data_IF_561490327460
#
_entry.id   IF_561490327460
#
_cell.length_a   1.000
_cell.length_b   1.000
_cell.length_c   1.000
_cell.angle_alpha   90.00
_cell.angle_beta   90.00
_cell.angle_gamma   90.00
#
_symmetry.space_group_name_H-M   'P 1'
#
loop_
_entity.id
_entity.type
_entity.pdbx_description
1 polymer ?
#
# COMPACT_ATOMS: atom_id res chain seq x y z
N UNK A 1 -2.64 -8.72 1.41
CA UNK A 1 -1.77 -8.07 2.68
C UNK A 1 -0.96 -9.44 3.63
N UNK A 2 -1.29 -10.29 4.27
CA UNK A 2 -0.61 -10.81 4.98
C UNK A 2 0.90 -11.88 4.35
N UNK A 3 0.97 -11.84 2.97
CA UNK A 3 2.00 -12.44 2.53
C UNK A 3 3.33 -11.35 1.98
N UNK A 4 2.81 -9.81 2.01
CA UNK A 4 3.58 -8.58 1.70
C UNK A 4 4.30 -9.06 3.36
N UNK A 5 3.29 -8.40 4.55
CA UNK A 5 3.99 -8.91 5.65
C UNK A 5 5.05 -9.65 6.14
N UNK A 6 4.83 -10.98 5.47
CA UNK A 6 5.62 -12.24 5.51
C UNK A 6 7.05 -11.89 5.17
N UNK A 7 6.86 -11.41 3.49
CA UNK A 7 8.12 -11.29 3.20
C UNK A 7 8.97 -9.50 3.54
N UNK A 8 8.00 -9.36 4.63
CA UNK A 8 8.87 -7.57 4.63
C UNK A 8 9.63 -8.24 5.78
N UNK A 9 9.31 -9.29 6.48
CA UNK A 9 9.53 -9.48 7.80
C UNK A 9 11.13 -10.77 7.88
N UNK A 10 10.72 -11.39 6.65
CA UNK A 10 11.48 -12.63 6.36
C UNK A 10 12.31 -12.48 5.57
N UNK A 11 12.92 -11.04 4.20
CA UNK A 11 13.65 -10.38 3.41
C UNK A 11 15.01 -9.73 4.06
N UNK A 12 13.87 -8.44 4.93
CA UNK A 12 14.48 -7.41 5.62
C UNK A 12 14.57 -6.82 7.00
N UNK A 13 15.95 -7.16 7.16
CA UNK A 13 16.25 -6.57 8.92
C UNK A 13 16.40 -5.31 9.00
N UNK A 14 15.44 -4.44 9.80
CA UNK A 14 15.98 -3.19 10.23
C UNK A 14 17.26 -2.68 11.07
N UNK A 15 17.52 -3.58 11.34
CA UNK A 15 19.34 -3.85 12.51
C UNK A 15 20.10 -4.02 11.79
N UNK A 16 20.27 -4.65 10.62
CA UNK A 16 21.64 -4.76 9.75
C UNK A 16 21.62 -4.03 8.44
N UNK A 17 22.67 -3.55 8.30
CA UNK A 17 23.27 -2.89 6.87
C UNK A 17 24.41 -3.54 6.63
N UNK A 18 23.73 -4.99 6.13
CA UNK A 18 24.93 -5.90 5.60
C UNK A 18 25.31 -4.91 4.54
N UNK A 19 26.80 -4.64 4.06
CA UNK A 19 27.30 -4.01 3.11
C UNK A 19 27.92 -4.90 2.04
N UNK A 20 27.49 -6.36 2.06
CA UNK A 20 27.73 -7.27 1.27
C UNK A 20 26.15 -8.23 0.30
N UNK A 21 25.03 -7.35 1.00
CA UNK A 21 23.71 -8.06 0.64
C UNK A 21 23.70 -6.11 -0.01
N UNK A 22 23.24 -6.04 -1.48
CA UNK A 22 22.99 -4.90 -1.86
C UNK A 22 21.35 -4.79 -1.91
N UNK A 23 20.63 -4.45 -2.33
CA UNK A 23 18.80 -4.38 -1.35
C UNK A 23 18.75 -4.80 -0.40
N UNK A 24 19.37 -4.84 0.77
CA UNK A 24 18.75 -5.91 1.99
C UNK A 24 18.03 -4.20 2.95
N UNK A 25 18.38 -3.20 2.27
CA UNK A 25 17.91 -1.75 3.07
C UNK A 25 16.96 -1.04 2.77
N UNK A 26 15.94 -0.39 3.76
CA UNK A 26 14.53 0.20 3.49
C UNK A 26 14.61 1.53 3.17
N UNK A 27 15.72 2.20 3.89
CA UNK A 27 16.03 3.55 4.54
C UNK A 27 16.06 4.63 3.11
N UNK A 28 15.20 5.77 3.04
CA UNK A 28 14.28 6.52 1.93
C UNK A 28 15.01 8.26 2.70
N UNK A 29 14.75 9.41 1.54
CA UNK A 29 15.56 10.57 1.77
C UNK A 29 14.73 11.21 1.09
N UNK A 30 13.92 12.25 1.42
CA UNK A 30 12.99 13.50 1.20
C UNK A 30 14.20 13.79 -0.42
N UNK A 31 13.76 13.57 -1.28
CA UNK A 31 14.14 14.64 -3.00
C UNK A 31 14.94 13.47 -3.11
N UNK A 32 14.98 12.02 -3.02
CA UNK A 32 15.83 11.23 -3.18
C UNK A 32 14.92 10.13 -3.96
N UNK A 33 15.22 9.47 -5.60
CA UNK A 33 13.83 8.72 -6.39
C UNK A 33 12.32 8.94 -5.73
N UNK A 34 12.18 10.90 -5.95
CA UNK A 34 10.59 10.54 -5.63
C UNK A 34 10.31 10.73 -4.27
N UNK A 35 11.11 10.51 -2.98
CA UNK A 35 10.39 10.45 -1.82
C UNK A 35 9.83 11.90 -1.54
N UNK A 36 9.22 11.58 -0.91
CA UNK A 36 8.88 13.18 -0.17
C UNK A 36 8.94 13.01 1.73
N UNK A 37 9.41 11.44 2.30
CA UNK A 37 10.03 11.56 3.74
C UNK A 37 11.10 10.84 3.61
N UNK A 38 11.66 11.09 5.08
CA UNK A 38 13.63 11.02 4.99
C UNK A 38 12.77 9.92 6.17
N UNK A 39 13.64 8.26 6.37
CA UNK A 39 13.69 7.99 7.09
C UNK A 39 14.95 7.00 7.06
N UNK A 40 15.20 5.94 8.52
CA UNK A 40 16.16 5.31 8.42
C UNK A 40 15.78 4.24 8.06
N UNK A 41 16.44 2.84 8.23
CA UNK A 41 16.05 1.81 7.40
C UNK A 41 15.09 1.54 8.59
N UNK A 42 15.40 1.37 9.75
CA UNK A 42 14.93 0.90 10.73
C UNK A 42 13.44 1.83 10.92
N UNK A 43 13.22 2.95 10.80
CA UNK A 43 12.07 3.90 10.83
C UNK A 43 10.65 3.19 9.37
N UNK A 44 11.95 3.17 8.30
CA UNK A 44 10.87 2.83 7.02
C UNK A 44 10.39 1.27 6.85
N UNK A 45 11.28 0.49 7.55
CA UNK A 45 10.58 -0.86 8.43
C UNK A 45 9.69 -0.63 8.88
N UNK A 46 9.44 -0.15 10.36
CA UNK A 46 8.37 -0.35 11.53
C UNK A 46 7.35 0.86 10.53
N UNK A 47 7.86 1.75 9.37
CA UNK A 47 6.52 2.52 9.03
C UNK A 47 5.30 1.67 7.57
N UNK A 48 6.14 0.74 7.22
CA UNK A 48 6.26 -0.40 5.93
C UNK A 48 5.00 -1.34 7.12
N UNK A 49 5.33 -1.59 8.13
CA UNK A 49 4.84 -2.77 8.90
C UNK A 49 3.94 -2.36 9.29
N UNK A 50 3.69 -1.33 9.84
CA UNK A 50 2.51 -0.57 10.74
C UNK A 50 1.12 -0.52 9.80
N UNK A 51 1.53 -0.22 8.47
CA UNK A 51 0.52 0.17 7.54
C UNK A 51 0.24 -1.11 6.92
N UNK A 52 0.75 -2.37 6.79
CA UNK A 52 0.18 -3.26 6.14
C UNK A 52 -0.25 -3.54 7.28
N UNK A 53 -0.02 -3.62 8.63
CA UNK A 53 -0.62 -4.40 9.40
C UNK A 53 -2.26 -3.77 9.73
N UNK A 54 -2.26 -2.52 9.65
CA UNK A 54 -2.96 -1.63 9.87
C UNK A 54 -4.14 -2.17 8.21
N UNK A 55 -3.58 -2.51 7.20
CA UNK A 55 -4.36 -2.71 5.97
C UNK A 55 -4.97 -4.15 6.28
N UNK A 56 -3.79 -4.94 6.63
CA UNK A 56 -4.31 -6.44 7.25
C UNK A 56 -5.62 -6.22 8.27
N UNK A 57 -5.90 -5.55 9.42
CA UNK A 57 -7.01 -5.35 10.00
C UNK A 57 -8.21 -4.78 9.68
N UNK A 58 -8.32 -3.88 8.52
CA UNK A 58 -9.23 -3.27 7.89
C UNK A 58 -9.56 -4.41 6.46
N UNK A 59 -8.84 -4.92 5.93
CA UNK A 59 -9.30 -5.90 5.28
C UNK A 59 -9.90 -7.01 5.99
N UNK A 60 -9.41 -7.55 7.27
CA UNK A 60 -9.87 -8.55 7.69
C UNK A 60 -11.69 -8.08 8.59
N UNK A 61 -11.93 -6.75 8.40
CA UNK A 61 -13.25 -6.25 8.89
C UNK A 61 -13.87 -5.39 8.01
N UNK A 62 -13.31 -5.24 6.95
CA UNK A 62 -14.35 -4.48 5.63
C UNK A 62 -16.01 -4.71 5.42
N UNK A 63 -16.13 -5.61 5.91
CA UNK A 63 -18.04 -5.88 6.00
C UNK A 63 -18.42 -5.44 7.09
N UNK A 64 -17.53 -5.08 8.47
CA UNK A 64 -17.82 -4.35 9.09
C UNK A 64 -17.66 -2.86 8.88
N UNK A 65 -17.29 -2.15 8.22
CA UNK A 65 -16.89 -0.91 7.62
C UNK A 65 -18.06 -0.82 6.54
N UNK A 66 -18.33 -1.56 5.70
CA UNK A 66 -19.49 -1.18 4.76
C UNK A 66 -20.83 -0.88 5.43
N UNK A 67 -20.53 -1.64 6.83
CA UNK A 67 -21.99 -1.67 7.05
C UNK A 67 -22.40 0.06 7.82
N UNK A 68 -21.24 -0.06 8.79
CA UNK A 68 -21.19 1.91 9.07
C UNK A 68 -21.17 2.38 8.36
N UNK A 69 -20.44 2.46 6.82
CA UNK A 69 -21.07 3.47 6.21
C UNK A 69 -22.03 3.81 5.76
N UNK A 70 -22.88 2.38 5.44
CA UNK A 70 -24.41 2.66 4.83
C UNK A 70 -25.18 3.11 6.47
N UNK A 71 -24.76 3.04 7.01
CA UNK A 71 -25.41 3.60 8.46
C UNK A 71 -25.00 5.04 8.03
N UNK A 72 -23.62 5.71 8.16
CA UNK A 72 -23.77 6.92 8.26
C UNK A 72 -23.72 7.73 7.06
N UNK A 73 -24.41 6.96 5.52
CA UNK A 73 -24.88 7.68 4.29
C UNK A 73 -26.41 7.96 4.21
N UNK A 74 -26.73 7.05 5.33
CA UNK A 74 -28.13 7.15 5.33
C UNK A 74 -28.70 7.84 6.37
N UNK A 75 -27.70 8.09 7.64
CA UNK A 75 -28.04 8.81 9.06
C UNK A 75 -28.53 10.15 7.90
N UNK A 76 -29.54 10.44 9.41
CA UNK A 76 -30.34 12.14 9.15
C UNK A 76 -29.26 13.33 9.34
N UNK A 77 -27.99 13.11 9.66
CA UNK A 77 -26.93 14.31 9.71
C UNK A 77 -26.73 14.63 8.14
N UNK A 78 -27.03 16.18 8.79
CA UNK A 78 -26.92 16.98 7.47
C UNK A 78 -25.32 17.04 6.66
N UNK A 79 -25.13 17.19 5.29
CA UNK A 79 -24.20 17.33 4.03
C UNK A 79 -24.23 18.35 3.64
N UNK A 80 -22.69 19.02 3.17
CA UNK A 80 -22.70 20.32 2.36
C UNK A 80 -22.57 19.53 0.65
N UNK A 81 -22.57 20.14 0.28
CA UNK A 81 -22.59 20.14 -0.98
C UNK A 81 -21.11 20.43 -1.36
N UNK A 82 -20.07 20.33 -1.64
CA UNK A 82 -19.12 20.95 -1.59
C UNK A 82 -17.88 20.92 -2.90
N UNK A 83 -16.93 21.90 -3.27
CA UNK A 83 -16.06 21.17 -4.75
C UNK A 83 -14.97 21.03 -3.35
N UNK A 84 -14.36 19.88 -3.78
CA UNK A 84 -13.05 19.26 -2.80
C UNK A 84 -12.05 19.62 -3.45
N UNK A 85 -11.94 20.16 -4.58
CA UNK A 85 -10.85 19.35 -6.18
C UNK A 85 -10.15 18.67 -6.56
N UNK A 86 -11.71 17.80 -5.76
CA UNK A 86 -11.42 16.19 -7.00
C UNK A 86 -12.99 15.95 -7.78
N UNK A 87 -14.12 17.15 -7.59
CA UNK A 87 -15.17 17.53 -7.67
C UNK A 87 -16.13 17.48 -7.03
N UNK A 88 -17.06 18.19 -7.65
CA UNK A 88 -18.40 18.35 -6.64
C UNK A 88 -18.97 16.89 -5.82
N UNK A 89 -18.47 17.01 -4.46
CA UNK A 89 -18.45 15.58 -3.75
C UNK A 89 -20.23 16.11 -2.01
N UNK A 90 -20.62 15.30 -1.94
CA UNK A 90 -21.46 15.13 -0.76
C UNK A 90 -20.50 15.18 0.41
N UNK A 91 -19.74 16.03 1.32
CA UNK A 91 -19.41 16.28 1.85
C UNK A 91 -20.41 15.61 3.55
N UNK A 92 -20.01 14.52 4.26
CA UNK A 92 -20.37 14.22 5.44
C UNK A 92 -20.00 13.53 6.56
N UNK A 93 -20.05 13.53 7.49
CA UNK A 93 -19.37 13.22 9.16
C UNK A 93 -19.24 11.69 8.82
N UNK A 94 -18.56 10.87 9.35
CA UNK A 94 -18.46 9.29 9.06
C UNK A 94 -18.41 9.10 10.54
N UNK A 95 -19.09 9.25 11.57
CA UNK A 95 -19.08 8.83 13.08
C UNK A 95 -18.61 7.38 13.17
N UNK A 96 -19.19 6.58 12.87
CA UNK A 96 -19.29 4.96 12.83
C UNK A 96 -17.97 4.42 12.25
N UNK A 97 -17.47 4.61 10.60
CA UNK A 97 -16.63 4.63 9.94
C UNK A 97 -15.36 5.10 11.19
N UNK A 98 -15.54 6.32 11.70
CA UNK A 98 -14.41 6.85 12.58
C UNK A 98 -14.41 6.29 13.63
N UNK A 99 -14.90 5.55 14.38
CA UNK A 99 -14.96 4.81 15.71
C UNK A 99 -14.73 3.51 15.32
N UNK A 100 -14.37 2.76 13.77
CA UNK A 100 -13.88 1.43 13.77
C UNK A 100 -12.54 1.74 13.52
N UNK A 101 -12.55 3.00 12.43
CA UNK A 101 -10.77 2.98 12.53
C UNK A 101 -10.06 3.42 13.35
N UNK A 102 -10.87 4.17 13.80
CA UNK A 102 -9.89 4.44 15.74
C UNK A 102 -9.64 3.06 16.32
N UNK A 103 -10.64 2.29 16.36
CA UNK A 103 -10.55 0.91 16.93
C UNK A 103 -9.12 -0.08 16.20
N UNK A 104 -9.09 0.12 15.20
CA UNK A 104 -8.06 -0.91 14.31
C UNK A 104 -6.72 -0.14 14.14
N UNK A 105 -6.42 1.45 13.84
CA UNK A 105 -5.23 2.05 14.65
C UNK A 105 -4.95 1.58 15.84
N UNK A 106 -5.81 1.55 16.75
CA UNK A 106 -5.49 1.10 18.16
C UNK A 106 -4.80 -0.58 18.46
N UNK A 107 -5.37 -1.28 17.58
CA UNK A 107 -4.72 -2.99 17.26
C UNK A 107 -3.81 -2.85 17.00
N UNK A 108 -3.74 -1.96 15.39
CA UNK A 108 -2.28 -1.95 14.49
C UNK A 108 -1.66 -1.17 15.80
N UNK A 109 -1.45 -0.28 16.62
CA UNK A 109 -0.67 0.03 17.37
C UNK A 109 0.36 -0.43 18.67
N UNK A 110 -0.76 -1.61 18.92
CA UNK A 110 -0.79 -2.59 20.48
C UNK A 110 0.16 -3.77 19.53
N UNK A 111 0.23 -4.26 18.38
CA UNK A 111 0.74 -5.29 17.34
C UNK A 111 1.74 -4.51 16.67
N UNK A 112 2.26 -3.21 16.87
CA UNK A 112 3.97 -3.09 16.41
C UNK A 112 4.80 -2.88 17.23
N UNK A 113 4.87 -3.02 18.48
CA UNK A 113 5.42 -2.69 20.11
C UNK A 113 6.10 -1.64 19.83
N UNK A 114 6.57 -1.10 18.64
CA UNK A 114 7.07 -0.12 18.76
C UNK A 114 6.24 1.23 18.45
N UNK A 115 6.12 2.43 18.54
CA UNK A 115 5.74 3.66 18.19
C UNK A 115 5.74 3.89 16.79
N UNK A 116 4.31 4.34 16.87
CA UNK A 116 3.42 4.94 15.79
C UNK A 116 4.81 5.72 14.69
N UNK A 117 4.78 5.59 13.74
CA UNK A 117 5.76 6.03 12.28
C UNK A 117 4.73 6.92 12.26
N UNK A 118 5.23 8.16 11.75
CA UNK A 118 4.07 9.22 10.76
C UNK A 118 2.62 9.46 11.62
N UNK A 119 2.06 10.27 10.75
CA UNK A 119 0.85 10.75 11.39
C UNK A 119 -0.42 9.97 11.32
N UNK A 120 -1.33 10.21 12.66
CA UNK A 120 -2.49 8.89 13.43
C UNK A 120 -3.68 9.31 12.24
N UNK A 121 -3.92 10.62 11.69
CA UNK A 121 -4.69 11.08 11.40
C UNK A 121 -5.43 10.48 9.92
N UNK A 122 -6.98 10.21 10.20
CA UNK A 122 -7.75 9.76 9.30
C UNK A 122 -8.62 10.55 8.81
N UNK A 123 -9.12 11.35 7.60
CA UNK A 123 -9.40 12.11 7.38
C UNK A 123 -10.88 10.92 6.91
N UNK A 124 -11.81 12.10 7.51
CA UNK A 124 -13.35 11.56 6.70
C UNK A 124 -14.23 13.03 7.53
N UNK A 125 -15.24 12.78 5.81
CA UNK A 125 -16.11 14.25 6.14
C UNK A 125 -15.24 15.18 5.93
N UNK A 126 -14.33 15.46 5.61
CA UNK A 126 -13.48 16.77 4.78
C UNK A 126 -13.45 16.47 3.03
N UNK A 127 -12.17 17.54 3.31
CA UNK A 127 -11.58 17.51 1.49
C UNK A 127 -11.30 16.46 1.01
N UNK A 128 -10.85 15.50 1.60
CA UNK A 128 -9.59 14.23 1.41
C UNK A 128 -10.54 13.24 1.21
N UNK A 129 -11.37 13.15 2.11
CA UNK A 129 -12.19 12.12 2.16
C UNK A 129 -13.40 12.23 2.30
N UNK A 130 -14.58 13.02 1.60
CA UNK A 130 -15.82 13.61 1.26
C UNK A 130 -16.84 12.91 2.59
N UNK A 131 -16.75 11.63 2.17
CA UNK A 131 -17.94 10.63 3.05
C UNK A 131 -16.77 9.68 3.28
N UNK A 132 -17.89 8.63 3.67
CA UNK A 132 -17.63 7.25 4.06
C UNK A 132 -17.39 6.25 2.70
N UNK A 133 -18.38 6.54 1.67
CA UNK A 133 -18.32 5.75 0.43
C UNK A 133 -16.83 6.06 -0.09
N UNK A 134 -16.29 7.38 -0.21
CA UNK A 134 -15.29 7.46 -0.86
C UNK A 134 -13.88 6.75 0.32
N UNK A 135 -14.33 6.96 1.62
CA UNK A 135 -13.14 6.12 2.55
C UNK A 135 -13.15 4.59 2.06
N UNK A 136 -14.45 3.53 2.03
CA UNK A 136 -14.62 2.54 1.63
C UNK A 136 -13.38 1.95 0.55
N UNK A 137 -13.77 2.93 -0.72
CA UNK A 137 -13.73 2.87 -1.93
C UNK A 137 -11.78 3.09 -2.31
N UNK A 138 -11.39 3.99 -1.59
CA UNK A 138 -9.64 4.17 -1.02
C UNK A 138 -9.34 2.38 -0.73
N UNK A 139 -9.89 1.92 0.89
CA UNK A 139 -9.58 0.66 0.70
C UNK A 139 -9.63 -0.47 -0.03
N UNK A 140 -10.69 -0.69 -0.38
CA UNK A 140 -11.12 -1.89 -1.83
C UNK A 140 -9.95 -1.75 -2.41
N UNK A 141 -9.11 -0.38 -2.93
CA UNK A 141 -7.54 -0.10 -3.52
C UNK A 141 -6.78 -1.40 -3.24
N UNK A 142 -6.71 -1.90 -2.07
CA UNK A 142 -5.59 -1.93 -1.21
C UNK A 142 -4.96 -3.95 -1.76
N UNK A 143 -6.28 -4.75 -1.85
CA UNK A 143 -5.96 -6.07 -2.50
C UNK A 143 -5.84 -5.93 -4.04
N UNK A 144 -6.46 -4.75 -5.06
CA UNK A 144 -6.11 -4.47 -6.56
C UNK A 144 -4.79 -4.35 -6.44
N UNK A 145 -4.26 -3.42 -5.61
CA UNK A 145 -2.36 -3.04 -5.29
C UNK A 145 -1.77 -4.10 -5.62
N UNK A 146 -1.97 -5.10 -4.41
CA UNK A 146 -1.04 -5.64 -3.89
C UNK A 146 -1.07 -7.48 -4.46
N UNK A 147 -2.42 -7.79 -4.70
CA UNK A 147 -2.70 -8.90 -5.33
C UNK A 147 -1.57 -9.47 -7.15
N UNK A 148 -1.76 -8.55 -7.90
CA UNK A 148 -0.86 -8.38 -8.79
C UNK A 148 0.46 -8.64 -8.84
N UNK A 149 0.70 -7.88 -7.75
CA UNK A 149 2.15 -7.59 -6.96
C UNK A 149 2.89 -9.76 -6.64
N UNK A 150 1.59 -9.90 -5.54
CA UNK A 150 1.93 -11.01 -5.09
C UNK A 150 1.88 -12.20 -6.07
N UNK A 151 1.49 -11.85 -7.17
CA UNK A 151 0.92 -13.08 -8.40
C UNK A 151 2.52 -12.95 -8.73
N UNK A 152 2.57 -12.28 -9.13
CA UNK A 152 4.25 -11.86 -9.93
C UNK A 152 5.25 -12.28 -9.24
N UNK A 153 5.45 -11.89 -7.70
CA UNK A 153 6.99 -12.90 -7.13
C UNK A 153 6.54 -13.88 -6.96
N UNK A 154 5.55 -14.59 -6.84
CA UNK A 154 4.93 -16.25 -6.72
C UNK A 154 5.65 -16.97 -8.16
N UNK A 155 5.17 -16.21 -8.98
CA UNK A 155 5.70 -16.79 -10.26
C UNK A 155 7.05 -16.75 -10.76
N UNK A 156 7.90 -16.18 -10.22
CA UNK A 156 9.09 -15.99 -10.38
C UNK A 156 9.99 -16.80 -10.28
N UNK A 157 9.66 -18.10 -9.39
CA UNK A 157 10.01 -19.39 -9.64
C UNK A 157 9.98 -20.30 -11.17
N UNK A 158 8.99 -20.24 -11.03
CA UNK A 158 8.21 -20.94 -12.52
C UNK A 158 8.75 -20.24 -13.84
N UNK A 159 8.61 -18.81 -13.90
CA UNK A 159 9.33 -17.87 -14.86
C UNK A 159 10.68 -18.46 -14.95
N UNK A 160 11.37 -18.68 -14.26
CA UNK A 160 12.88 -19.34 -13.86
C UNK A 160 12.97 -20.30 -14.60
N UNK A 161 12.20 -21.63 -14.81
CA UNK A 161 12.25 -23.23 -14.99
C UNK A 161 11.90 -23.16 -16.62
N UNK A 162 11.13 -21.73 -16.72
CA UNK A 162 10.42 -21.72 -18.64
C UNK A 162 11.36 -21.27 -19.31
N UNK A 163 11.73 -22.50 -20.24
CA UNK A 163 12.25 -21.65 -21.05
C UNK A 163 12.65 -21.03 -21.96
N UNK A 164 11.41 -20.40 -22.17
CA UNK A 164 10.66 -19.08 -22.83
C UNK A 164 11.05 -17.69 -21.88
N UNK A 165 10.84 -17.73 -20.72
CA UNK A 165 10.65 -16.86 -19.50
C UNK A 165 12.01 -16.23 -18.60
N UNK A 166 12.79 -17.68 -18.37
CA UNK A 166 13.60 -17.49 -17.99
C UNK A 166 14.73 -16.30 -18.34
N UNK A 167 14.81 -15.94 -19.23
CA UNK A 167 15.81 -15.18 -19.54
C UNK A 167 15.54 -13.83 -18.90
N UNK A 168 14.22 -13.44 -18.54
CA UNK A 168 13.82 -11.86 -17.99
C UNK A 168 14.06 -12.37 -16.35
N UNK A 169 14.20 -13.52 -16.52
CA UNK A 169 14.59 -13.66 -14.45
C UNK A 169 15.69 -13.63 -14.63
N UNK A 170 17.15 -14.20 -15.20
CA UNK A 170 17.97 -14.70 -15.44
C UNK A 170 19.07 -12.88 -15.50
N UNK A 171 18.16 -12.12 -16.01
CA UNK A 171 18.67 -10.80 -16.69
C UNK A 171 18.38 -9.50 -15.17
N UNK A 172 18.04 -10.21 -14.41
CA UNK A 172 17.90 -9.46 -13.31
C UNK A 172 18.17 -10.68 -11.89
N UNK A 173 19.61 -10.90 -12.31
CA UNK A 173 20.04 -11.70 -11.15
C UNK A 173 19.08 -13.19 -10.78
N UNK A 174 18.40 -13.35 -11.15
CA UNK A 174 18.23 -14.45 -10.71
C UNK A 174 16.89 -14.25 -10.09
N UNK A 175 16.14 -16.15 -9.72
CA UNK A 175 15.07 -15.63 -9.00
C UNK A 175 14.91 -14.77 -7.69
N UNK A 176 15.93 -15.18 -6.72
CA UNK A 176 15.98 -14.33 -5.36
C UNK A 176 16.32 -13.53 -5.53
N UNK A 177 16.89 -12.55 -6.67
CA UNK A 177 17.20 -11.16 -6.54
C UNK A 177 16.04 -10.41 -6.84
N UNK A 178 15.58 -11.02 -7.91
CA UNK A 178 14.02 -10.12 -8.58
C UNK A 178 13.09 -10.31 -7.42
N UNK A 179 12.84 -11.33 -6.28
CA UNK A 179 12.06 -11.20 -5.25
C UNK A 179 12.11 -10.08 -4.29
N UNK A 180 13.59 -9.85 -4.18
CA UNK A 180 13.83 -8.89 -3.25
C UNK A 180 13.95 -7.86 -3.84
N UNK A 181 14.57 -7.67 -4.84
CA UNK A 181 14.54 -5.83 -5.47
C UNK A 181 13.15 -5.55 -6.02
N UNK A 182 12.55 -6.38 -6.40
CA UNK A 182 10.91 -6.12 -6.68
C UNK A 182 10.10 -5.33 -5.14
N UNK A 183 10.22 -6.47 -4.05
CA UNK A 183 9.91 -6.08 -3.18
C UNK A 183 10.27 -4.96 -2.23
N UNK A 184 11.72 -4.86 -2.28
CA UNK A 184 12.52 -3.91 -1.87
C UNK A 184 11.67 -2.23 -2.45
N UNK A 185 11.53 -2.55 -3.85
CA UNK A 185 11.03 -1.71 -4.79
C UNK A 185 10.06 -0.88 -3.87
N UNK A 186 9.00 -1.63 -3.71
CA UNK A 186 7.71 -1.50 -3.31
C UNK A 186 7.42 -1.11 -2.19
N UNK A 187 8.12 -1.83 -1.33
CA UNK A 187 8.36 -1.27 0.02
C UNK A 187 8.84 0.18 0.27
N UNK A 188 9.88 0.25 -0.52
CA UNK A 188 10.70 1.64 -0.27
C UNK A 188 9.82 3.06 -0.96
N UNK A 189 9.14 2.77 -2.12
CA UNK A 189 8.38 3.99 -3.15
C UNK A 189 7.29 3.70 -2.74
N UNK A 190 6.22 2.32 -2.47
CA UNK A 190 5.16 2.71 -1.95
C UNK A 190 4.16 3.22 -0.73
N UNK A 191 5.52 3.23 0.14
CA UNK A 191 5.26 4.03 1.37
C UNK A 191 6.06 5.10 1.47
N UNK A 192 6.57 6.45 0.26
CA UNK A 192 7.32 7.27 0.69
C UNK A 192 6.99 8.74 0.30
N UNK A 193 5.65 8.50 1.05
CA UNK A 193 4.54 9.57 1.32
C UNK A 193 4.43 10.65 -0.40
N UNK A 194 4.49 9.67 -1.29
CA UNK A 194 4.12 10.31 -2.63
C UNK A 194 3.04 10.40 -3.25
N UNK A 195 2.22 11.09 -4.41
CA UNK A 195 0.98 11.03 -4.82
C UNK A 195 0.08 12.49 -3.87
N UNK A 196 0.51 13.04 -2.77
CA UNK A 196 -0.30 13.94 -2.18
C UNK A 196 0.78 14.89 -1.23
N UNK A 197 0.06 15.54 -0.63
CA UNK A 197 0.57 16.73 0.44
C UNK A 197 0.61 16.09 1.86
N UNK A 198 0.33 15.18 2.14
CA UNK A 198 -0.17 14.40 3.74
C UNK A 198 0.81 13.19 3.78
N UNK A 199 1.65 12.98 2.70
CA UNK A 199 1.84 11.12 2.46
C UNK A 199 2.51 10.33 3.66
N UNK A 200 2.44 11.19 5.04
CA UNK A 200 2.41 10.29 6.17
C UNK A 200 1.41 9.55 7.13
N UNK A 201 0.64 10.03 6.75
CA UNK A 201 -0.97 10.42 7.45
C UNK A 201 -1.88 8.77 6.61
N UNK A 202 -2.79 8.34 7.29
CA UNK A 202 -3.07 7.01 7.17
C UNK A 202 -3.64 7.05 5.59
N UNK A 203 -4.45 8.13 5.63
CA UNK A 203 -4.72 7.94 3.64
C UNK A 203 -3.91 8.24 2.79
N UNK A 204 -2.37 9.40 3.79
CA UNK A 204 -1.52 9.06 2.45
C UNK A 204 -0.43 8.17 2.52
N UNK A 205 -0.61 6.85 3.36
CA UNK A 205 0.07 5.78 2.72
C UNK A 205 -0.92 5.07 2.05
N UNK A 206 -2.00 5.10 1.40
CA UNK A 206 -2.50 4.25 0.45
C UNK A 206 -2.18 5.34 -0.73
N UNK A 207 -2.28 6.43 -0.64
CA UNK A 207 -2.22 7.24 -1.71
C UNK A 207 -0.99 7.24 -2.54
N UNK A 208 0.52 7.20 -1.32
CA UNK A 208 1.61 6.91 -2.10
C UNK A 208 1.56 5.41 -2.96
N UNK A 209 0.74 4.06 -2.30
CA UNK A 209 0.87 2.95 -2.97
C UNK A 209 0.52 3.14 -4.16
N UNK A 210 -0.62 3.89 -4.18
CA UNK A 210 -1.64 4.05 -5.45
C UNK A 210 -0.69 4.98 -6.61
N UNK A 211 0.16 5.86 -5.94
CA UNK A 211 1.25 6.27 -6.76
C UNK A 211 1.89 5.71 -7.10
N UNK A 212 2.12 4.65 -6.29
CA UNK A 212 3.12 3.65 -6.99
C UNK A 212 2.71 2.62 -8.11
N UNK A 213 1.79 2.18 -8.02
CA UNK A 213 1.07 1.89 -8.96
C UNK A 213 0.89 2.01 -10.29
N UNK A 214 0.50 3.20 -10.54
CA UNK A 214 0.43 4.49 -11.54
C UNK A 214 1.78 4.40 -12.32
N UNK A 215 2.95 4.07 -11.25
CA UNK A 215 4.24 4.22 -12.11
C UNK A 215 4.92 2.91 -12.77
N UNK A 216 3.76 2.15 -12.39
CA UNK A 216 4.27 0.47 -12.37
C UNK A 216 5.61 0.25 -13.95
N UNK A 217 4.82 0.94 -14.80
CA UNK A 217 5.64 1.01 -16.51
C UNK A 217 6.94 1.29 -16.54
N UNK A 218 7.30 2.36 -15.35
CA UNK A 218 8.26 2.66 -15.80
C UNK A 218 9.46 1.71 -15.01
N UNK A 219 8.98 0.75 -14.08
CA UNK A 219 9.66 -0.13 -13.55
C UNK A 219 10.93 -0.97 -13.84
N UNK A 220 11.98 -1.69 -13.24
CA UNK A 220 13.41 -2.05 -13.59
C UNK A 220 12.69 -3.60 -14.37
N UNK A 221 11.71 -4.06 -13.63
CA UNK A 221 10.81 -5.99 -13.87
C UNK A 221 10.10 -5.08 -14.60
N UNK A 222 9.15 -4.32 -15.25
CA UNK A 222 7.95 -4.49 -16.10
C UNK A 222 7.79 -5.42 -16.90
N UNK A 223 9.05 -5.76 -17.61
CA UNK A 223 8.68 -7.12 -18.91
C UNK A 223 8.48 -8.23 -18.06
N UNK A 224 9.40 -8.26 -17.12
CA UNK A 224 9.18 -9.29 -16.66
C UNK A 224 7.49 -9.84 -15.68
N UNK A 225 6.53 -8.52 -15.10
CA UNK A 225 5.72 -8.35 -14.64
C UNK A 225 4.85 -8.58 -15.79
N UNK A 226 5.39 -8.05 -16.82
CA UNK A 226 4.06 -8.45 -17.76
C UNK A 226 3.82 -9.82 -18.50
N UNK A 227 5.45 -10.40 -18.09
CA UNK A 227 5.07 -11.78 -18.85
C UNK A 227 4.51 -12.75 -17.75
N UNK A 228 4.61 -12.36 -16.73
CA UNK A 228 3.70 -13.21 -15.65
C UNK A 228 2.41 -13.30 -15.79
N UNK A 229 1.82 -12.87 -17.14
CA UNK A 229 0.23 -11.94 -16.97
C UNK A 229 -0.12 -11.16 -16.58
N UNK A 230 0.61 -10.06 -16.33
CA UNK A 230 0.09 -8.70 -15.53
C UNK A 230 -1.03 -8.44 -17.04
N UNK A 231 -2.11 -8.21 -16.44
CA UNK A 231 -2.76 -7.08 -17.94
C UNK A 231 -3.03 -5.70 -17.19
N UNK A 232 -3.15 -5.46 -16.12
CA UNK A 232 -3.29 -4.17 -14.89
C UNK A 232 -3.78 -5.00 -13.34
N UNK A 233 -3.96 -3.15 -12.41
CA UNK A 233 -4.26 -3.45 -10.98
C UNK A 233 -5.75 -3.03 -11.10
N UNK A 234 -6.44 -3.08 -12.06
CA UNK A 234 -7.76 -2.84 -11.98
C UNK A 234 -8.43 -4.01 -12.37
N UNK A 235 -7.85 -5.42 -12.68
CA UNK A 235 -8.47 -6.57 -13.15
C UNK A 235 -8.37 -6.41 -14.76
N UNK A 236 -8.61 -7.83 -15.47
CA UNK A 236 -9.29 -8.02 -16.37
C UNK A 236 -11.07 -7.79 -16.66
N UNK A 237 -11.72 -7.19 -17.30
CA UNK A 237 -12.95 -6.96 -17.28
C UNK A 237 -13.53 -8.80 -18.22
N UNK A 238 -12.73 -9.79 -17.70
CA UNK A 238 -12.52 -10.55 -18.59
C UNK A 238 -13.12 -11.87 -17.89
N UNK A 239 -13.47 -11.84 -16.67
CA UNK A 239 -14.26 -13.22 -15.63
C UNK A 239 -15.11 -12.11 -14.67
N UNK A 240 -16.51 -12.56 -15.05
CA UNK A 240 -17.48 -12.41 -14.37
C UNK A 240 -18.86 -13.84 -14.59
#
# INVERSE_FOLDING_TARGET
VARMLDWLVELFDPNTVDQNAPYSTLGISAGSGGSKLTHTPTQHFTFVYQSLTLWKLVMAHLPDLWLAADSDLLAKSGYRLMNTGQGLHRVQGSPNVSKLMSQYLGQAKAMARERWEGLSVVHLGDRDVPNSLVFIDKYVQVPRMLAPLCRFVDSIDEMNRDPYRQYLVRSLDGPAMVKRRVLRDFFRHGFNGSGDDGGSCIDGRLTSAWNWTSNVSGKFFYAALQASGFTGFDGDSGDF
#
